data_IF_685466672515
#
_entry.id   IF_685466672515
#
_cell.length_a   1.000
_cell.length_b   1.000
_cell.length_c   1.000
_cell.angle_alpha   90.00
_cell.angle_beta   90.00
_cell.angle_gamma   90.00
#
_symmetry.space_group_name_H-M   'P 1'
#
loop_
_entity.id
_entity.type
_entity.pdbx_description
1 polymer ?
#
# COMPACT_ATOMS: atom_id res chain seq x y z
N UNK A 1 20.06 9.58 21.26
CA UNK A 1 19.99 9.10 22.68
C UNK A 1 18.36 9.52 22.91
N UNK A 2 17.86 8.54 22.95
CA UNK A 2 15.98 8.78 22.93
C UNK A 2 15.63 9.23 24.76
N UNK A 3 15.01 10.17 24.81
CA UNK A 3 15.16 10.90 26.30
C UNK A 3 13.14 10.09 26.24
N UNK A 4 12.75 10.17 27.60
CA UNK A 4 11.05 9.65 27.96
C UNK A 4 10.81 10.85 28.44
N UNK A 5 10.14 11.66 28.02
CA UNK A 5 9.37 12.21 28.19
C UNK A 5 8.32 11.97 29.50
N UNK A 6 7.35 10.74 29.01
CA UNK A 6 6.55 10.66 30.34
C UNK A 6 6.73 8.89 30.53
N UNK A 7 6.06 8.68 31.55
CA UNK A 7 5.77 7.31 32.17
C UNK A 7 4.38 6.98 32.97
N UNK A 8 3.92 5.85 32.46
CA UNK A 8 2.52 5.62 33.07
C UNK A 8 2.56 4.08 33.51
N UNK A 9 2.83 3.74 34.74
CA UNK A 9 2.53 2.52 35.04
C UNK A 9 0.79 2.03 35.16
N UNK A 10 0.84 0.53 34.42
CA UNK A 10 -0.59 0.23 34.77
C UNK A 10 -0.13 -0.76 35.65
N UNK A 11 -0.94 -1.96 35.89
CA UNK A 11 -1.14 -3.12 36.70
C UNK A 11 -0.22 -3.98 36.42
N UNK A 12 -0.41 -3.62 34.95
CA UNK A 12 0.72 -5.17 34.34
C UNK A 12 1.61 -4.78 33.25
N UNK A 13 1.43 -3.10 32.90
CA UNK A 13 3.03 -3.17 31.82
C UNK A 13 2.99 -1.56 32.07
N UNK A 14 4.15 -1.09 31.17
CA UNK A 14 4.64 0.74 31.64
C UNK A 14 4.23 1.25 30.45
N UNK A 15 3.54 2.36 30.45
CA UNK A 15 3.50 3.15 28.62
C UNK A 15 4.61 4.28 29.29
N UNK A 16 5.47 4.38 27.85
CA UNK A 16 6.22 5.47 27.52
C UNK A 16 6.02 6.24 26.65
N UNK A 17 5.91 7.40 26.70
CA UNK A 17 6.97 8.45 26.01
C UNK A 17 7.80 8.75 25.63
N UNK A 18 8.42 8.67 24.79
CA UNK A 18 9.82 8.95 24.25
C UNK A 18 9.84 10.09 23.02
N UNK A 19 11.06 11.16 23.40
CA UNK A 19 11.55 11.60 22.19
C UNK A 19 12.85 11.00 21.66
N UNK A 20 12.76 10.52 20.63
CA UNK A 20 14.20 10.01 19.80
C UNK A 20 14.50 10.89 18.77
N UNK A 21 15.43 10.49 17.86
CA UNK A 21 15.97 10.94 17.00
C UNK A 21 16.27 10.12 16.03
N UNK A 22 16.15 10.40 14.77
CA UNK A 22 15.53 9.73 13.03
C UNK A 22 16.39 7.75 13.30
N UNK A 23 17.81 8.56 13.49
CA UNK A 23 18.91 7.58 13.24
C UNK A 23 18.75 6.44 14.23
N UNK A 24 17.79 6.56 15.08
CA UNK A 24 17.41 5.41 16.79
C UNK A 24 15.90 4.90 16.45
N UNK A 25 15.03 5.90 15.25
CA UNK A 25 14.25 5.60 14.95
C UNK A 25 14.38 4.61 13.61
N UNK A 26 15.07 4.15 13.17
CA UNK A 26 15.74 3.36 12.12
C UNK A 26 16.35 2.17 12.42
N UNK A 27 17.05 2.44 13.42
CA UNK A 27 17.54 1.36 14.83
C UNK A 27 16.37 0.40 14.89
N UNK A 28 15.46 0.93 15.10
CA UNK A 28 13.72 -0.29 15.92
C UNK A 28 13.25 -0.41 14.82
N UNK A 29 13.75 -0.68 13.60
CA UNK A 29 13.33 -1.69 12.63
C UNK A 29 11.56 -1.87 12.16
N UNK A 30 11.23 -0.43 12.51
CA UNK A 30 10.15 -0.27 11.64
C UNK A 30 8.59 -0.66 12.74
N UNK A 31 8.85 -1.18 14.13
CA UNK A 31 8.02 -1.78 14.71
C UNK A 31 7.07 -0.47 15.57
N UNK A 32 6.91 1.03 15.29
CA UNK A 32 6.44 1.84 15.46
C UNK A 32 5.32 2.48 14.80
N UNK A 33 5.52 2.58 13.27
CA UNK A 33 4.44 2.94 12.35
C UNK A 33 4.47 2.42 10.91
N UNK A 34 4.20 1.54 10.95
CA UNK A 34 3.85 0.96 9.67
C UNK A 34 3.17 1.25 8.51
N UNK A 35 3.47 2.31 8.40
CA UNK A 35 3.36 3.26 7.35
C UNK A 35 4.21 3.28 6.30
N UNK A 36 4.10 2.54 4.84
CA UNK A 36 5.45 2.76 4.11
C UNK A 36 5.12 2.97 2.98
N UNK A 37 5.03 3.62 1.95
CA UNK A 37 4.43 3.70 0.70
C UNK A 37 4.83 2.67 -0.04
N UNK A 38 6.06 2.26 -0.03
CA UNK A 38 6.56 1.31 -0.51
C UNK A 38 7.37 0.06 0.22
N UNK A 39 5.71 -1.45 0.60
CA UNK A 39 5.99 -2.16 1.71
C UNK A 39 7.56 -2.80 1.48
N UNK A 40 7.82 -2.59 3.10
CA UNK A 40 9.39 -3.26 3.26
C UNK A 40 9.44 -5.02 3.28
N UNK A 41 7.76 -5.52 3.50
CA UNK A 41 7.33 -6.72 3.61
C UNK A 41 6.81 -7.51 2.01
N UNK A 42 6.98 -9.06 2.08
CA UNK A 42 6.88 -9.25 0.89
C UNK A 42 5.30 -9.06 0.01
N UNK A 43 5.25 -8.84 -1.59
CA UNK A 43 3.85 -8.36 -1.92
C UNK A 43 3.62 -9.78 -2.16
N UNK A 44 2.29 -10.11 -1.23
CA UNK A 44 1.31 -11.79 -1.34
C UNK A 44 0.81 -11.29 -2.65
N UNK A 45 0.00 -10.31 -3.12
CA UNK A 45 -0.56 -10.32 -4.05
C UNK A 45 -0.46 -10.52 -5.68
N UNK A 46 -0.39 -11.98 -6.32
CA UNK A 46 0.36 -11.94 -7.66
C UNK A 46 -0.36 -10.75 -8.42
N UNK A 47 0.09 -10.22 -9.28
CA UNK A 47 -0.73 -9.61 -10.60
C UNK A 47 -0.37 -10.72 -11.80
N UNK A 48 -0.61 -10.82 -13.20
CA UNK A 48 -0.76 -11.14 -14.13
C UNK A 48 -0.28 -10.03 -15.37
N UNK A 49 0.86 -10.40 -15.72
CA UNK A 49 0.79 -9.36 -17.58
C UNK A 49 0.68 -9.82 -18.58
N UNK A 50 -0.44 -9.09 -19.33
CA UNK A 50 -1.19 -9.67 -20.52
C UNK A 50 -0.08 -9.00 -21.64
N UNK A 51 0.14 -9.24 -22.87
CA UNK A 51 0.56 -8.96 -23.66
C UNK A 51 -0.08 -9.22 -25.33
N UNK A 52 0.15 -8.23 -25.83
CA UNK A 52 -0.64 -7.90 -26.93
C UNK A 52 0.56 -7.56 -28.53
N UNK A 53 0.23 -7.50 -29.41
CA UNK A 53 0.90 -7.09 -30.88
C UNK A 53 1.84 -7.94 -31.12
N UNK A 54 2.77 -7.68 -32.31
CA UNK A 54 3.96 -8.17 -33.07
C UNK A 54 5.30 -7.71 -31.58
N UNK A 55 5.80 -8.96 -30.97
CA UNK A 55 7.02 -9.33 -30.44
C UNK A 55 6.14 -8.00 -28.59
N UNK A 56 4.95 -8.75 -28.14
CA UNK A 56 4.63 -7.72 -27.20
C UNK A 56 4.82 -6.39 -26.74
N UNK A 57 4.54 -5.52 -28.38
CA UNK A 57 4.69 -3.94 -27.76
C UNK A 57 3.97 -3.14 -26.94
N UNK A 58 2.90 -4.23 -26.67
CA UNK A 58 2.04 -3.85 -25.81
C UNK A 58 1.55 -4.19 -24.57
N UNK A 59 1.70 -3.77 -22.79
CA UNK A 59 1.76 -4.88 -22.04
C UNK A 59 0.69 -4.41 -21.12
N UNK A 60 0.07 -5.17 -20.42
CA UNK A 60 -1.38 -4.83 -19.66
C UNK A 60 -0.94 -5.54 -18.65
N UNK A 61 -1.38 -4.56 -17.21
CA UNK A 61 -1.03 -4.88 -16.34
C UNK A 61 -2.19 -5.40 -15.17
N UNK A 62 -2.58 -7.05 -15.09
CA UNK A 62 -3.82 -7.23 -14.78
C UNK A 62 -4.38 -6.61 -13.37
N UNK A 63 -5.28 -5.81 -13.30
CA UNK A 63 -5.19 -5.89 -11.73
C UNK A 63 -6.09 -7.26 -11.26
N UNK A 64 -5.77 -7.37 -10.03
CA UNK A 64 -5.93 -8.97 -9.36
C UNK A 64 -7.68 -9.23 -9.16
N UNK A 65 -8.46 -10.53 -9.87
CA UNK A 65 -10.00 -10.30 -9.84
C UNK A 65 -10.37 -9.96 -8.02
N UNK A 66 -9.71 -10.59 -7.24
CA UNK A 66 -9.47 -10.03 -5.79
C UNK A 66 -9.41 -8.46 -5.32
N UNK A 67 -8.64 -8.10 -6.15
CA UNK A 67 -9.02 -6.30 -6.10
C UNK A 67 -9.77 -6.09 -6.80
N UNK A 68 -10.47 -6.53 -8.04
CA UNK A 68 -11.86 -5.71 -8.71
C UNK A 68 -13.24 -5.93 -8.30
N UNK A 69 -13.48 -6.94 -7.32
CA UNK A 69 -15.10 -6.41 -6.91
C UNK A 69 -15.58 -4.89 -6.36
N UNK A 70 -16.32 -4.58 -6.46
CA UNK A 70 -17.54 -3.44 -6.43
C UNK A 70 -16.75 -1.87 -6.43
N UNK A 71 -15.63 -1.95 -7.62
CA UNK A 71 -14.68 -0.93 -8.07
C UNK A 71 -14.98 -0.71 -9.56
N UNK A 72 -15.62 0.41 -9.65
CA UNK A 72 -15.35 0.78 -10.59
C UNK A 72 -14.59 2.44 -10.84
N UNK A 73 -13.30 1.82 -11.73
CA UNK A 73 -12.55 2.43 -12.20
C UNK A 73 -13.08 3.41 -13.23
N UNK A 74 -12.40 4.94 -12.94
CA UNK A 74 -12.39 5.89 -13.86
C UNK A 74 -11.56 6.03 -14.94
N UNK A 75 -12.20 6.98 -16.29
CA UNK A 75 -11.57 7.17 -17.59
C UNK A 75 -10.35 7.62 -16.78
N UNK A 76 -9.91 8.87 -16.16
CA UNK A 76 -8.56 9.24 -16.00
C UNK A 76 -7.47 8.25 -14.79
N UNK A 77 -6.56 8.06 -15.55
CA UNK A 77 -5.52 7.33 -14.89
C UNK A 77 -4.22 7.79 -15.13
N UNK A 78 -3.36 8.34 -13.33
CA UNK A 78 -2.45 8.64 -13.94
C UNK A 78 -1.39 7.69 -13.30
N UNK A 79 -0.32 7.88 -13.98
CA UNK A 79 0.94 7.00 -13.94
C UNK A 79 2.33 7.37 -13.05
N UNK A 80 3.02 6.98 -12.52
CA UNK A 80 4.61 7.30 -12.36
C UNK A 80 5.14 6.03 -12.36
N UNK A 81 6.55 6.07 -12.79
CA UNK A 81 7.20 4.85 -12.73
C UNK A 81 8.46 5.40 -11.83
N UNK A 82 8.93 4.62 -11.40
CA UNK A 82 9.92 4.75 -9.78
C UNK A 82 11.17 3.62 -10.16
N UNK A 83 12.16 3.88 -11.24
CA UNK A 83 13.23 3.56 -10.39
C UNK A 83 14.09 3.13 -9.24
N UNK A 84 13.96 1.64 -8.32
CA UNK A 84 14.49 1.47 -7.22
C UNK A 84 15.87 0.50 -8.09
N UNK A 85 17.07 0.35 -7.20
CA UNK A 85 18.45 -0.42 -7.63
C UNK A 85 18.23 -1.32 -8.54
N UNK A 86 17.10 -2.06 -7.94
CA UNK A 86 16.98 -3.74 -8.17
C UNK A 86 15.97 -3.94 -8.72
N UNK A 87 14.45 -2.94 -8.50
CA UNK A 87 13.30 -3.47 -8.70
C UNK A 87 12.70 -2.38 -9.54
N UNK A 88 11.44 -2.31 -10.36
CA UNK A 88 10.80 -0.99 -11.10
C UNK A 88 9.21 -1.18 -10.94
N UNK A 89 9.10 0.01 -10.79
CA UNK A 89 7.50 0.03 -9.84
C UNK A 89 6.76 1.09 -10.63
N UNK A 90 5.69 0.63 -10.97
CA UNK A 90 4.76 0.99 -11.60
C UNK A 90 3.54 1.63 -10.56
N UNK A 91 2.87 2.87 -10.40
CA UNK A 91 2.08 3.53 -9.15
C UNK A 91 0.90 4.05 -10.09
N UNK A 92 -0.45 3.25 -10.02
CA UNK A 92 -1.41 4.06 -10.97
C UNK A 92 -2.49 4.70 -10.32
N UNK A 93 -2.83 6.15 -10.24
CA UNK A 93 -4.07 6.35 -9.78
C UNK A 93 -4.84 6.73 -10.62
N UNK A 94 -6.07 6.76 -10.16
CA UNK A 94 -7.45 6.79 -10.63
C UNK A 94 -8.53 7.27 -9.67
N UNK A 95 -9.32 7.76 -9.89
CA UNK A 95 -11.02 8.00 -9.57
C UNK A 95 -11.67 6.69 -9.41
N UNK A 96 -12.04 5.90 -8.47
CA UNK A 96 -13.11 5.17 -7.99
C UNK A 96 -14.30 5.42 -7.51
N UNK A 97 -15.67 4.61 -8.10
CA UNK A 97 -16.57 4.61 -7.91
C UNK A 97 -16.86 3.28 -7.02
N UNK A 98 -17.77 3.23 -5.37
CA UNK A 98 -18.07 1.86 -5.10
C UNK A 98 -19.67 1.86 -5.22
N UNK A 99 -19.43 0.76 -6.42
CA UNK A 99 -21.02 0.38 -6.75
C UNK A 99 -21.34 -0.25 -5.35
N UNK A 100 -22.50 0.28 -4.49
CA UNK A 100 -23.34 0.02 -3.77
C UNK A 100 -24.64 -1.48 -3.99
N UNK A 101 -24.52 -2.33 -3.64
CA UNK A 101 -25.58 -3.60 -4.21
C UNK A 101 -26.46 -3.28 -3.12
N UNK A 102 -27.53 -2.29 -2.83
CA UNK A 102 -28.46 -2.59 -2.62
C UNK A 102 -30.00 -2.07 -3.49
N UNK A 103 -31.00 -2.65 -3.75
CA UNK A 103 -32.36 -3.00 -4.16
C UNK A 103 -32.21 -3.44 -5.88
N UNK A 104 -32.41 -4.45 -5.65
CA UNK A 104 -33.06 -5.37 -6.53
C UNK A 104 -34.31 -6.35 -5.47
N UNK A 105 -35.51 -5.68 -5.12
CA UNK A 105 -36.36 -6.14 -4.77
C UNK A 105 -37.03 -6.75 -6.75
N UNK A 106 -37.61 -7.87 -6.65
CA UNK A 106 -37.88 -8.58 -7.92
C UNK A 106 -39.53 -8.20 -7.48
N UNK A 107 -39.85 -7.56 -8.86
CA UNK A 107 -41.62 -7.55 -9.24
C UNK A 107 -41.86 -8.71 -9.46
#
# INVERSE_FOLDING_TARGET
>A
MASIISSKRCKNHVILSIEAGQDELESLNGKVDNICLIPKEEINIRSSIYEKGRKGCTKYFLIPKTLRKNVKLGNDIYCSKLNLKDKLMFTFITNYTLTNENNSTRP
#
